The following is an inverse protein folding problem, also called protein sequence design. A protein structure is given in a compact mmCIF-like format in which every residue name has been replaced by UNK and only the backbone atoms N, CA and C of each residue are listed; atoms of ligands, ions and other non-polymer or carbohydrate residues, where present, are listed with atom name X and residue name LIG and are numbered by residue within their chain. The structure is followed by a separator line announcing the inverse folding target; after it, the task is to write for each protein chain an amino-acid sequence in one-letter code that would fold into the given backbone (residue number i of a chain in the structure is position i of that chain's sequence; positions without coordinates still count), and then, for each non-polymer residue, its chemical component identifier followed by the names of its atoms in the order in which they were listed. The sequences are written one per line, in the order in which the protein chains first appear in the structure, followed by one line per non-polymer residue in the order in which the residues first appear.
data_IF_712285610925
#
_entry.id   IF_712285610925
#
_cell.length_a   1.000
_cell.length_b   1.000
_cell.length_c   1.000
_cell.angle_alpha   90.00
_cell.angle_beta   90.00
_cell.angle_gamma   90.00
#
_symmetry.space_group_name_H-M   'P 1'
#
loop_
_entity.id
_entity.type
_entity.pdbx_description
1 polymer ?
#
# COMPACT_ATOMS: atom_id res chain seq x y z
N UNK A 1 26.30 5.59 -21.95
CA UNK A 1 25.23 4.89 -21.64
C UNK A 1 25.22 3.94 -20.99
N UNK A 2 24.48 3.64 -19.63
CA UNK A 2 24.50 2.27 -18.92
C UNK A 2 24.28 1.22 -19.38
N UNK A 3 24.34 0.45 -19.97
CA UNK A 3 24.00 -1.04 -19.86
C UNK A 3 22.31 -1.59 -18.94
N UNK A 4 21.57 -1.61 -19.54
CA UNK A 4 20.26 -2.10 -18.88
C UNK A 4 20.13 -3.76 -19.30
N UNK A 5 21.05 -4.21 -18.27
CA UNK A 5 21.04 -5.88 -18.15
C UNK A 5 19.84 -5.79 -17.10
N UNK A 6 18.79 -6.87 -17.67
CA UNK A 6 17.85 -7.58 -17.17
C UNK A 6 18.13 -7.79 -15.69
N UNK A 7 17.24 -7.78 -14.60
CA UNK A 7 17.03 -8.10 -13.29
C UNK A 7 17.30 -9.83 -13.30
N UNK A 8 17.57 -10.57 -12.63
CA UNK A 8 17.53 -11.34 -12.01
C UNK A 8 16.02 -12.00 -11.75
N UNK A 9 15.78 -12.55 -11.61
CA UNK A 9 14.05 -12.89 -10.94
C UNK A 9 13.70 -12.67 -9.38
N UNK A 10 15.42 -13.38 -8.68
CA UNK A 10 14.90 -12.74 -7.19
C UNK A 10 15.34 -11.18 -7.01
N UNK A 11 15.91 -10.62 -7.70
CA UNK A 11 15.73 -8.97 -7.28
C UNK A 11 14.89 -8.07 -8.38
N UNK A 12 14.31 -8.79 -9.28
CA UNK A 12 13.10 -8.26 -9.48
C UNK A 12 11.84 -8.82 -8.98
N UNK A 13 11.42 -10.05 -7.97
CA UNK A 13 10.17 -10.28 -7.01
C UNK A 13 10.69 -9.27 -6.08
N UNK A 14 12.23 -8.73 -5.68
CA UNK A 14 12.10 -7.63 -4.17
C UNK A 14 11.73 -6.50 -4.64
N UNK A 15 12.32 -6.19 -5.56
CA UNK A 15 11.90 -4.65 -6.27
C UNK A 15 10.16 -4.75 -6.66
N UNK A 16 9.27 -5.69 -7.32
CA UNK A 16 8.06 -5.75 -6.66
C UNK A 16 7.63 -5.38 -5.45
N UNK A 17 8.30 -6.22 -4.20
CA UNK A 17 7.67 -6.61 -2.85
C UNK A 17 7.88 -4.62 -2.76
N UNK A 18 9.01 -4.27 -2.74
CA UNK A 18 9.35 -3.19 -2.36
C UNK A 18 8.12 -1.75 -3.20
N UNK A 19 7.86 -2.24 -3.62
CA UNK A 19 6.53 -0.80 -4.18
C UNK A 19 5.22 -1.25 -3.18
N UNK A 20 5.50 -2.49 -2.02
CA UNK A 20 4.46 -2.02 -0.74
C UNK A 20 4.68 -1.35 -0.08
N UNK A 21 6.11 -0.45 -0.23
CA UNK A 21 6.02 0.53 0.99
C UNK A 21 4.98 1.76 0.16
N UNK A 22 4.27 2.12 -0.93
CA UNK A 22 2.86 2.43 -1.29
C UNK A 22 1.70 2.37 -1.06
N UNK A 23 1.58 0.97 -0.16
CA UNK A 23 0.49 -0.06 -0.66
C UNK A 23 -0.85 1.05 0.31
N UNK A 24 -2.37 0.92 0.54
CA UNK A 24 -3.09 1.88 1.19
C UNK A 24 -2.96 1.64 2.71
N UNK A 25 -2.24 0.73 3.01
CA UNK A 25 -2.52 0.63 4.21
C UNK A 25 -1.67 1.38 5.51
N UNK A 26 -1.12 2.18 4.75
CA UNK A 26 0.15 3.31 5.33
C UNK A 26 -0.67 4.75 4.96
N UNK A 27 -2.00 4.31 4.79
CA UNK A 27 -2.68 6.04 4.27
C UNK A 27 -3.21 6.23 5.84
N UNK A 28 -3.37 7.78 6.10
CA UNK A 28 -3.66 8.21 7.16
C UNK A 28 -5.03 7.45 7.68
N UNK A 29 -6.25 7.58 6.59
CA UNK A 29 -7.11 7.05 6.63
C UNK A 29 -7.57 5.50 7.37
N UNK A 30 -6.68 4.36 7.13
CA UNK A 30 -6.09 3.14 7.41
C UNK A 30 -5.87 2.71 8.49
N UNK A 31 -5.01 3.94 8.81
CA UNK A 31 -4.48 3.64 10.14
C UNK A 31 -5.37 4.20 11.40
N UNK A 32 -6.02 5.10 11.15
CA UNK A 32 -7.21 5.64 11.83
C UNK A 32 -8.50 4.74 12.09
N UNK A 33 -8.49 3.93 10.88
CA UNK A 33 -9.43 3.00 11.25
C UNK A 33 -9.01 1.95 12.20
N UNK A 34 -7.78 1.33 11.50
CA UNK A 34 -7.18 0.16 12.52
C UNK A 34 -7.23 0.76 13.94
N UNK A 35 -6.44 1.79 14.37
CA UNK A 35 -6.47 2.60 15.64
C UNK A 35 -7.88 2.88 16.02
N UNK A 36 -9.19 2.37 15.70
CA UNK A 36 -10.52 2.43 16.27
C UNK A 36 -10.81 4.18 16.55
N UNK A 37 -10.11 4.99 15.37
CA UNK A 37 -10.13 6.34 15.42
C UNK A 37 -11.33 7.29 14.66
N UNK A 38 -11.61 6.29 13.64
CA UNK A 38 -13.00 6.67 13.01
C UNK A 38 -14.50 6.73 13.49
N UNK A 39 -15.05 7.69 13.40
CA UNK A 39 -16.85 7.57 13.12
C UNK A 39 -17.14 6.48 12.46
N UNK A 40 -18.46 6.26 13.29
CA UNK A 40 -19.18 5.16 12.60
C UNK A 40 -19.72 5.96 11.16
N UNK A 41 -20.17 7.06 10.49
CA UNK A 41 -20.54 7.74 9.67
C UNK A 41 -19.02 7.35 8.46
N UNK A 42 -17.86 7.58 8.91
CA UNK A 42 -16.52 7.47 8.18
C UNK A 42 -16.78 6.05 7.92
N UNK A 43 -16.78 5.02 8.98
CA UNK A 43 -16.42 3.44 8.40
C UNK A 43 -17.74 2.94 7.54
N UNK A 44 -18.55 3.69 7.68
CA UNK A 44 -19.76 3.53 7.05
C UNK A 44 -19.52 4.00 5.36
N UNK A 45 -19.28 5.12 5.62
CA UNK A 45 -19.03 5.82 3.87
C UNK A 45 -17.29 4.97 3.58
N UNK A 46 -16.99 4.52 4.23
CA UNK A 46 -15.59 3.51 3.66
C UNK A 46 -16.44 2.51 3.34
N UNK A 47 -17.15 1.69 3.89
CA UNK A 47 -17.47 0.06 3.58
C UNK A 47 -18.42 0.57 2.38
N UNK A 48 -19.13 1.89 2.49
CA UNK A 48 -20.10 1.91 0.90
C UNK A 48 -19.39 1.94 -0.55
N UNK A 49 -17.85 2.80 -0.20
CA UNK A 49 -17.18 3.29 -1.51
C UNK A 49 -15.99 2.49 -1.48
N UNK A 50 -15.47 1.21 -1.06
CA UNK A 50 -14.30 0.25 -1.25
C UNK A 50 -14.51 -1.23 -0.71
#
# INVERSE_FOLDING_TARGET
MSEKRPWSREEFEQRLRDKGQYYHIHHPFHKAMNQGKCSKEQIQGWVANR
#
